data_IF_705171133580
#
_entry.id   IF_705171133580
#
_cell.length_a   1.000
_cell.length_b   1.000
_cell.length_c   1.000
_cell.angle_alpha   90.00
_cell.angle_beta   90.00
_cell.angle_gamma   90.00
#
_symmetry.space_group_name_H-M   'P 1'
#
loop_
_entity.id
_entity.type
_entity.pdbx_description
1 polymer ?
#
# COMPACT_ATOMS: atom_id res chain seq x y z
N UNK A 1 -30.73 6.30 -15.93
CA UNK A 1 -29.12 5.41 -16.09
C UNK A 1 -30.11 4.08 -15.36
N UNK A 2 -29.95 3.10 -16.06
CA UNK A 2 -30.84 1.50 -15.19
C UNK A 2 -30.26 1.03 -14.19
N UNK A 3 -28.62 1.70 -14.09
CA UNK A 3 -28.11 1.07 -12.96
C UNK A 3 -27.95 2.01 -12.02
N UNK A 4 -28.74 3.69 -11.85
CA UNK A 4 -28.76 4.50 -10.98
C UNK A 4 -29.72 5.13 -10.73
N UNK A 5 -30.54 4.60 -9.88
CA UNK A 5 -31.90 5.06 -9.76
C UNK A 5 -31.66 6.82 -8.69
N UNK A 6 -33.14 7.26 -9.13
CA UNK A 6 -33.31 8.41 -8.42
C UNK A 6 -33.03 8.16 -7.19
N UNK A 7 -32.41 8.97 -6.40
CA UNK A 7 -31.54 9.00 -5.06
C UNK A 7 -32.82 8.99 -4.08
N UNK A 8 -33.66 9.64 -4.16
CA UNK A 8 -35.03 9.37 -3.29
C UNK A 8 -35.68 7.93 -3.20
N UNK A 9 -35.54 7.52 -4.89
CA UNK A 9 -36.15 5.66 -4.60
C UNK A 9 -35.31 4.86 -4.59
N UNK A 10 -33.64 5.08 -3.60
CA UNK A 10 -33.02 4.22 -3.66
C UNK A 10 -32.68 3.37 -2.29
N UNK A 11 -32.75 2.11 -2.40
CA UNK A 11 -33.02 1.65 -0.75
C UNK A 11 -31.83 2.47 0.18
N UNK A 12 -30.96 2.30 0.16
CA UNK A 12 -30.09 2.94 1.47
C UNK A 12 -31.11 4.54 1.63
N UNK A 13 -31.59 5.10 0.59
CA UNK A 13 -32.36 6.58 1.02
C UNK A 13 -33.45 6.19 2.17
N UNK A 14 -33.93 4.98 1.62
CA UNK A 14 -35.44 4.24 2.92
C UNK A 14 -34.99 3.97 4.00
N UNK A 15 -33.78 3.56 4.21
CA UNK A 15 -33.01 3.14 5.31
C UNK A 15 -32.04 4.24 6.11
N UNK A 16 -31.48 5.05 5.21
CA UNK A 16 -31.31 6.34 5.55
C UNK A 16 -31.60 8.09 6.17
N UNK A 17 -32.98 7.31 5.87
CA UNK A 17 -33.85 9.12 5.71
C UNK A 17 -33.45 10.16 5.31
N UNK A 18 -31.98 10.23 4.34
CA UNK A 18 -31.57 11.14 3.63
C UNK A 18 -31.61 10.26 2.13
N UNK A 19 -31.28 11.51 0.88
CA UNK A 19 -31.33 11.24 -0.18
C UNK A 19 -29.87 10.56 -0.52
N UNK A 20 -29.90 9.23 -0.89
CA UNK A 20 -28.33 8.60 -1.30
C UNK A 20 -28.47 7.47 -2.08
N UNK A 21 -27.33 8.31 -3.40
CA UNK A 21 -27.69 7.54 -4.54
C UNK A 21 -26.73 5.83 -4.12
N UNK A 22 -27.80 5.44 -4.64
CA UNK A 22 -27.22 3.67 -4.25
C UNK A 22 -26.99 3.08 -5.58
N UNK A 23 -25.60 2.10 -6.10
CA UNK A 23 -25.47 1.56 -7.22
C UNK A 23 -25.33 -0.26 -6.86
N UNK A 24 -26.10 -0.62 -7.89
CA UNK A 24 -26.06 -2.10 -7.01
C UNK A 24 -25.33 -2.73 -8.03
N UNK A 25 -24.89 -4.01 -8.07
CA UNK A 25 -24.23 -4.90 -9.09
C UNK A 25 -22.75 -4.45 -9.50
N UNK A 26 -22.13 -3.73 -8.77
CA UNK A 26 -20.83 -2.92 -9.23
C UNK A 26 -19.89 -3.44 -8.05
N UNK A 27 -19.18 -4.18 -7.79
CA UNK A 27 -17.72 -4.75 -7.67
C UNK A 27 -16.62 -3.40 -8.10
N UNK A 28 -16.65 -2.77 -6.68
CA UNK A 28 -15.59 -1.82 -6.32
C UNK A 28 -14.08 -2.67 -5.79
N UNK A 29 -13.11 -2.11 -7.02
CA UNK A 29 -11.61 -2.57 -6.61
C UNK A 29 -11.36 -2.74 -5.04
N UNK A 30 -11.49 -0.92 -4.76
CA UNK A 30 -10.74 -0.81 -3.18
C UNK A 30 -11.98 -2.22 -2.18
N UNK A 31 -13.06 -2.28 -2.28
CA UNK A 31 -13.40 -3.37 -1.70
C UNK A 31 -12.98 -4.51 -1.81
N UNK A 32 -12.93 -4.83 -3.07
CA UNK A 32 -12.48 -6.34 -3.34
C UNK A 32 -10.59 -6.54 -2.64
N UNK A 33 -10.03 -5.54 -2.87
CA UNK A 33 -8.87 -5.02 -2.32
C UNK A 33 -8.97 -5.65 -0.49
N UNK A 34 -9.90 -5.07 0.09
CA UNK A 34 -10.05 -5.05 1.45
C UNK A 34 -10.54 -6.97 2.30
N UNK A 35 -11.34 -7.46 0.93
CA UNK A 35 -12.08 -8.35 1.24
C UNK A 35 -10.64 -9.32 1.13
N UNK A 36 -9.99 -9.30 -0.31
CA UNK A 36 -8.64 -10.38 -0.49
C UNK A 36 -7.76 -9.87 0.73
N UNK A 37 -7.60 -8.69 1.36
CA UNK A 37 -6.54 -8.87 2.44
C UNK A 37 -6.77 -9.48 3.88
N UNK A 38 -8.29 -8.97 3.95
CA UNK A 38 -8.81 -10.14 5.25
C UNK A 38 -8.40 -11.34 4.96
N UNK A 39 -9.29 -11.95 4.07
CA UNK A 39 -9.02 -13.44 4.01
C UNK A 39 -8.28 -14.20 3.24
N UNK A 40 -6.52 -12.96 3.03
CA UNK A 40 -5.09 -13.39 3.01
C UNK A 40 -4.84 -13.63 4.76
N UNK A 41 -4.99 -12.39 5.64
CA UNK A 41 -4.74 -12.62 6.84
C UNK A 41 -5.09 -13.96 7.41
N UNK A 42 -6.37 -14.42 7.05
CA UNK A 42 -6.77 -14.94 7.98
C UNK A 42 -6.28 -16.40 7.89
N UNK A 43 -6.15 -16.56 6.70
CA UNK A 43 -5.14 -18.33 6.09
C UNK A 43 -4.23 -18.31 5.90
N UNK A 44 -3.17 -17.17 6.73
CA UNK A 44 -1.76 -16.96 7.09
C UNK A 44 -1.15 -17.32 6.25
N UNK A 45 -0.38 -18.27 6.13
CA UNK A 45 1.26 -18.48 4.73
C UNK A 45 0.53 -19.19 3.46
N UNK A 46 -1.05 -19.77 3.59
CA UNK A 46 -1.60 -19.76 2.43
C UNK A 46 -2.52 -18.63 1.58
N UNK A 47 -2.63 -17.81 2.42
CA UNK A 47 -2.75 -16.39 2.14
C UNK A 47 -2.21 -15.45 0.86
N UNK A 48 -0.85 -15.79 1.01
CA UNK A 48 -0.01 -15.40 -0.23
C UNK A 48 -0.32 -14.68 -1.54
N UNK A 49 -1.44 -15.90 -2.12
CA UNK A 49 -1.84 -15.89 -3.81
C UNK A 49 -3.14 -14.99 -3.09
N UNK A 50 -3.95 -14.52 -2.19
CA UNK A 50 -4.86 -13.51 -1.81
C UNK A 50 -4.30 -11.96 -2.18
N UNK A 51 -2.80 -12.09 -1.03
CA UNK A 51 -2.08 -10.75 -0.86
C UNK A 51 -1.61 -10.49 -2.39
N UNK A 52 -1.06 -11.22 -3.01
CA UNK A 52 -1.07 -11.01 -4.67
C UNK A 52 -2.12 -10.76 -5.62
N UNK A 53 -3.48 -11.35 -5.98
CA UNK A 53 -4.22 -10.80 -6.12
C UNK A 53 -4.89 -9.66 -6.15
N UNK A 54 -4.87 -8.71 -4.74
CA UNK A 54 -5.12 -7.86 -4.23
C UNK A 54 -3.71 -6.54 -4.72
N UNK A 55 -2.59 -6.81 -4.48
CA UNK A 55 -2.12 -5.81 -5.04
C UNK A 55 -2.08 -5.69 -6.68
N UNK A 56 -2.66 -6.75 -7.59
CA UNK A 56 -2.87 -6.42 -9.21
C UNK A 56 -4.01 -5.72 -9.22
N UNK A 57 -5.12 -5.19 -8.49
CA UNK A 57 -5.79 -4.16 -8.21
C UNK A 57 -5.42 -2.70 -8.41
N UNK A 58 -4.23 -2.97 -7.85
CA UNK A 58 -3.62 -1.46 -7.32
C UNK A 58 -2.78 -0.85 -9.04
N UNK A 59 -3.16 0.12 -9.25
CA UNK A 59 -2.49 1.26 -10.71
C UNK A 59 -2.46 2.31 -9.70
N UNK A 60 -2.02 2.96 -8.93
CA UNK A 60 -2.07 4.40 -8.56
C UNK A 60 -1.68 4.58 -7.21
N UNK A 61 -1.58 5.56 -6.68
CA UNK A 61 -2.36 6.31 -5.35
C UNK A 61 -3.98 6.60 -5.32
N UNK A 62 -4.46 5.82 -3.92
CA UNK A 62 -5.81 5.76 -3.71
C UNK A 62 -6.58 7.00 -3.70
N UNK A 63 -8.00 6.81 -4.76
CA UNK A 63 -8.47 8.16 -5.35
C UNK A 63 -7.45 9.03 -5.92
N UNK A 64 -6.61 8.84 -6.24
CA UNK A 64 -5.93 10.38 -7.09
C UNK A 64 -6.53 10.64 -8.44
N UNK A 65 -7.64 10.47 -9.10
CA UNK A 65 -8.19 10.87 -10.04
C UNK A 65 -10.00 11.60 -9.51
N UNK A 66 -10.12 11.21 -8.41
CA UNK A 66 -10.77 11.89 -7.11
C UNK A 66 -10.31 13.32 -6.53
N UNK A 67 -9.39 13.41 -6.80
CA UNK A 67 -9.07 14.82 -6.05
C UNK A 67 -9.04 16.06 -6.74
N UNK A 68 -9.38 15.93 -7.72
CA UNK A 68 -9.75 17.04 -8.34
C UNK A 68 -11.10 18.00 -8.30
N UNK A 69 -11.63 18.85 -8.42
CA UNK A 69 -12.65 19.35 -8.13
C UNK A 69 -13.95 19.60 -7.76
N UNK A 70 -14.22 19.30 -6.70
CA UNK A 70 -15.62 18.32 -6.40
C UNK A 70 -15.47 17.49 -5.29
N UNK A 71 -14.11 17.16 -4.95
CA UNK A 71 -14.33 15.76 -4.29
C UNK A 71 -13.22 15.97 -2.91
N UNK A 72 -13.45 17.41 -2.69
CA UNK A 72 -12.95 18.02 -1.32
C UNK A 72 -13.11 17.30 -0.27
N UNK A 73 -14.54 16.73 -0.03
CA UNK A 73 -15.11 15.98 1.15
C UNK A 73 -14.15 14.17 1.09
N UNK A 74 -13.80 14.40 0.55
CA UNK A 74 -12.49 13.05 0.33
C UNK A 74 -11.63 13.19 1.37
N UNK A 75 -10.66 14.52 1.15
CA UNK A 75 -9.89 14.98 2.11
C UNK A 75 -10.52 15.54 3.64
N UNK A 76 -11.76 16.05 3.56
CA UNK A 76 -12.34 16.63 4.96
C UNK A 76 -13.08 15.50 5.35
N UNK A 77 -13.26 14.14 5.47
CA UNK A 77 -14.12 13.19 5.69
C UNK A 77 -13.12 12.83 6.98
N UNK A 78 -14.09 12.38 8.35
CA UNK A 78 -13.46 12.08 9.56
C UNK A 78 -12.64 10.22 9.31
N UNK A 79 -13.08 9.90 8.53
CA UNK A 79 -12.15 8.65 7.98
C UNK A 79 -11.64 8.99 6.49
N UNK A 80 -10.39 9.09 6.42
CA UNK A 80 -9.32 9.45 5.83
C UNK A 80 -9.22 8.27 4.79
N UNK A 81 -10.08 7.79 4.00
CA UNK A 81 -10.34 6.87 2.83
C UNK A 81 -9.23 6.36 2.44
N UNK A 82 -8.33 7.70 1.92
CA UNK A 82 -7.36 6.95 0.93
C UNK A 82 -6.03 6.88 1.54
N UNK A 83 -5.90 7.68 2.88
CA UNK A 83 -4.75 7.27 3.39
C UNK A 83 -4.73 5.73 4.34
N UNK A 84 -5.87 5.44 4.48
CA UNK A 84 -6.20 3.76 5.31
C UNK A 84 -6.01 3.26 4.45
N UNK A 85 -6.09 3.17 2.63
CA UNK A 85 -6.12 2.51 1.93
C UNK A 85 -5.05 2.20 1.43
N UNK A 86 -4.57 3.28 1.28
CA UNK A 86 -2.72 3.74 1.00
C UNK A 86 -2.00 2.71 2.15
N UNK A 87 -1.65 2.73 2.89
CA UNK A 87 -1.21 2.57 4.17
C UNK A 87 -1.56 0.66 4.40
N UNK A 88 -2.76 -0.09 3.75
CA UNK A 88 -3.13 -0.85 3.67
C UNK A 88 -2.57 -1.61 2.57
N UNK A 89 -2.56 -1.14 1.61
CA UNK A 89 -1.72 -1.31 0.85
C UNK A 89 -0.05 -1.71 0.53
N UNK A 90 0.59 -0.66 0.85
CA UNK A 90 2.03 -0.62 2.04
C UNK A 90 2.15 -2.27 2.47
N UNK A 91 1.51 -2.02 4.14
CA UNK A 91 1.62 -3.71 4.83
C UNK A 91 1.41 -5.13 4.09
N UNK A 92 0.61 -4.74 3.10
CA UNK A 92 -0.35 -6.15 2.10
C UNK A 92 1.69 -5.93 1.23
N UNK A 93 2.09 -5.35 0.37
CA UNK A 93 3.13 -5.35 -0.24
C UNK A 93 4.26 -5.70 0.50
N UNK A 94 4.62 -5.21 1.72
CA UNK A 94 5.65 -5.63 2.82
C UNK A 94 5.47 -7.20 2.74
N UNK A 95 4.07 -7.45 3.20
CA UNK A 95 4.25 -8.95 3.60
C UNK A 95 4.46 -9.41 2.70
N UNK A 96 3.92 -9.44 1.20
CA UNK A 96 4.51 -10.55 0.11
C UNK A 96 6.01 -10.03 -0.18
N UNK A 97 6.67 -9.12 -0.52
CA UNK A 97 8.10 -8.66 -0.44
C UNK A 97 8.94 -9.64 0.88
N UNK A 98 8.46 -9.50 1.96
CA UNK A 98 9.48 -10.23 3.00
C UNK A 98 9.42 -11.56 2.89
N UNK A 99 8.09 -12.24 2.62
CA UNK A 99 7.84 -13.59 2.29
C UNK A 99 8.89 -14.40 0.43
N UNK A 100 8.60 -13.16 -0.43
CA UNK A 100 9.31 -13.64 -1.59
C UNK A 100 10.54 -13.66 -1.62
N UNK A 101 11.63 -12.64 -0.53
CA UNK A 101 13.09 -12.35 -0.33
C UNK A 101 12.95 -13.64 0.36
N UNK A 102 12.15 -14.34 1.50
CA UNK A 102 12.71 -15.48 2.07
C UNK A 102 12.91 -16.35 1.30
N UNK A 103 12.21 -16.53 0.29
CA UNK A 103 11.98 -17.89 -0.87
C UNK A 103 12.97 -17.65 -1.96
N UNK A 104 13.66 -16.28 -1.99
CA UNK A 104 14.61 -16.31 -2.96
C UNK A 104 13.59 -15.78 -3.86
N UNK A 105 12.82 -15.45 -4.39
CA UNK A 105 11.97 -15.18 -5.15
C UNK A 105 11.95 -13.12 -5.07
N UNK A 106 12.98 -13.03 -5.90
CA UNK A 106 13.52 -11.39 -5.94
C UNK A 106 12.57 -10.86 -7.19
N UNK A 107 12.09 -11.32 -8.11
CA UNK A 107 11.15 -10.59 -8.86
C UNK A 107 9.67 -10.11 -9.00
N UNK A 108 9.20 -11.09 -7.73
CA UNK A 108 8.19 -11.58 -6.93
C UNK A 108 8.12 -10.13 -5.62
N UNK A 109 9.36 -10.16 -5.27
CA UNK A 109 9.54 -8.91 -3.77
C UNK A 109 9.58 -7.78 -5.00
N UNK A 110 10.32 -7.31 -6.12
CA UNK A 110 10.25 -6.18 -6.46
C UNK A 110 9.04 -5.87 -7.23
N UNK A 111 8.40 -6.34 -7.75
CA UNK A 111 6.36 -6.35 -7.80
C UNK A 111 6.18 -5.60 -6.58
N UNK A 112 5.80 -6.63 -6.07
CA UNK A 112 5.16 -5.95 -4.62
C UNK A 112 6.18 -4.43 -4.28
N UNK A 113 7.18 -4.39 -4.08
CA UNK A 113 7.59 -3.25 -3.51
C UNK A 113 7.35 -1.44 -4.90
N UNK A 114 7.16 -3.01 -6.21
CA UNK A 114 6.93 -1.27 -6.75
C UNK A 114 5.73 -0.75 -6.72
N UNK A 115 4.00 -1.59 -6.61
CA UNK A 115 3.11 -1.35 -6.26
C UNK A 115 2.64 -0.63 -4.98
N UNK A 116 3.57 -0.92 -4.02
CA UNK A 116 3.70 -0.15 -2.81
C UNK A 116 3.99 1.44 -3.21
N UNK A 117 5.18 1.40 -3.70
CA UNK A 117 5.71 2.53 -4.10
C UNK A 117 4.81 3.42 -5.16
N UNK A 118 3.50 2.75 -5.69
CA UNK A 118 2.76 3.43 -6.95
C UNK A 118 1.46 4.22 -6.10
N UNK A 119 1.73 3.11 -5.10
CA UNK A 119 0.53 3.65 -3.93
C UNK A 119 0.73 5.11 -2.92
N UNK A 120 1.92 4.31 -2.35
CA UNK A 120 2.35 5.79 -1.25
C UNK A 120 3.83 5.97 -1.31
N UNK A 121 4.23 6.57 -2.66
CA UNK A 121 5.81 7.44 -3.01
C UNK A 121 6.47 7.71 -1.58
N UNK A 122 6.30 8.24 -0.89
CA UNK A 122 7.09 8.71 0.40
C UNK A 122 7.02 8.28 1.76
N UNK A 123 6.18 6.69 1.98
CA UNK A 123 6.09 5.58 2.73
C UNK A 123 7.60 5.29 2.97
N UNK A 124 7.71 5.38 4.17
CA UNK A 124 9.36 4.28 4.70
C UNK A 124 9.33 3.14 4.91
N UNK A 125 8.57 2.75 4.68
CA UNK A 125 8.36 1.27 4.77
C UNK A 125 8.62 0.60 3.32
N UNK A 126 7.49 1.03 2.28
CA UNK A 126 7.49 1.14 0.69
C UNK A 126 9.21 1.10 0.60
N UNK A 127 9.61 2.36 0.62
CA UNK A 127 11.32 2.95 0.56
C UNK A 127 12.49 1.81 1.18
N UNK A 128 12.30 1.34 2.58
CA UNK A 128 13.14 0.16 2.99
C UNK A 128 12.53 -1.20 2.59
N UNK A 129 12.08 -1.60 1.91
CA UNK A 129 11.61 -3.20 1.10
C UNK A 129 12.64 -2.78 -0.26
N UNK A 130 11.90 -1.58 -0.35
CA UNK A 130 12.81 -1.13 -1.96
C UNK A 130 14.40 -1.29 -1.86
N UNK A 131 14.70 -0.91 -0.57
CA UNK A 131 16.53 -1.16 -0.84
C UNK A 131 16.77 -2.65 -0.29
N UNK A 132 16.11 -3.29 0.30
CA UNK A 132 16.36 -4.75 0.55
C UNK A 132 16.11 -5.33 -0.54
N UNK A 133 15.28 -5.32 -1.25
CA UNK A 133 15.00 -5.81 -3.00
C UNK A 133 16.51 -5.56 -3.70
N UNK A 134 16.85 -4.11 -3.83
CA UNK A 134 18.31 -3.98 -4.37
C UNK A 134 19.15 -4.79 -3.74
N UNK A 135 19.15 -5.20 -2.81
CA UNK A 135 20.49 -5.86 -1.92
C UNK A 135 20.12 -7.43 -2.34
N UNK A 136 19.06 -7.88 -2.61
CA UNK A 136 18.46 -9.07 -3.19
C UNK A 136 19.21 -9.14 -4.83
N UNK A 137 19.28 -8.28 -5.32
CA UNK A 137 19.70 -8.17 -6.82
C UNK A 137 21.30 -8.15 -7.00
N UNK A 138 21.85 -8.05 -5.90
CA UNK A 138 23.15 -7.84 -5.93
C UNK A 138 23.66 -6.10 -5.90
N UNK A 139 22.50 -5.01 -5.88
CA UNK A 139 23.15 -3.81 -5.89
C UNK A 139 23.25 -3.11 -4.52
N UNK A 140 24.38 -3.80 -3.27
CA UNK A 140 24.27 -3.29 -2.34
C UNK A 140 24.59 -1.55 -2.20
N UNK A 141 25.44 -1.32 -3.60
CA UNK A 141 25.96 0.63 -2.98
C UNK A 141 24.72 1.25 -3.68
N UNK A 142 24.16 1.05 -4.40
CA UNK A 142 22.66 1.28 -4.73
C UNK A 142 21.73 1.93 -3.88
N UNK A 143 21.66 0.48 -3.11
CA UNK A 143 20.74 0.67 -1.73
C UNK A 143 20.86 0.90 -1.00
N UNK A 144 22.39 1.78 -0.60
CA UNK A 144 23.06 2.18 0.65
C UNK A 144 22.66 4.06 0.41
N UNK A 145 22.66 4.03 -1.09
CA UNK A 145 22.43 5.55 -1.88
C UNK A 145 21.06 5.58 -1.68
N UNK A 146 20.42 4.80 -1.69
CA UNK A 146 18.85 5.15 -1.83
C UNK A 146 18.38 5.54 -0.35
N UNK A 147 19.19 4.59 0.53
CA UNK A 147 18.24 4.79 1.97
C UNK A 147 19.23 6.58 2.22
N UNK A 148 19.91 6.81 2.11
CA UNK A 148 20.81 7.88 2.29
C UNK A 148 20.22 8.88 1.80
N UNK A 149 19.57 8.79 0.47
CA UNK A 149 19.04 9.91 0.13
C UNK A 149 17.20 10.52 -0.07
N UNK A 150 16.88 8.67 0.45
CA UNK A 150 15.17 8.85 0.46
C UNK A 150 14.87 8.45 1.61
N UNK A 151 15.67 7.48 2.48
CA UNK A 151 14.86 7.40 4.30
C UNK A 151 15.74 8.58 5.11
N UNK A 152 16.81 8.56 4.52
CA UNK A 152 17.82 8.95 6.02
C UNK A 152 18.24 10.77 5.51
N UNK A 153 17.71 11.68 4.05
CA UNK A 153 17.89 12.72 3.76
C UNK A 153 17.19 13.44 4.40
N UNK A 154 17.97 14.09 5.43
CA UNK A 154 17.78 15.05 6.17
C UNK A 154 19.07 16.21 5.69
N UNK A 155 19.21 16.44 4.43
CA UNK A 155 20.40 17.70 4.01
C UNK A 155 20.19 18.49 4.35
N UNK A 156 18.32 19.17 5.31
CA UNK A 156 18.30 20.51 5.83
C UNK A 156 18.57 20.48 7.06
N UNK A 157 18.66 19.29 7.56
CA UNK A 157 18.84 18.90 9.20
C UNK A 157 20.37 19.27 9.73
N UNK A 158 20.48 20.27 10.30
CA UNK A 158 22.17 20.26 10.99
C UNK A 158 21.91 19.50 12.14
N UNK A 159 21.11 18.72 12.46
CA UNK A 159 20.79 17.48 13.63
C UNK A 159 22.09 16.67 12.99
N UNK A 160 22.88 15.74 14.05
CA UNK A 160 23.76 14.72 13.28
C UNK A 160 22.88 13.64 12.87
N UNK A 161 23.45 12.59 12.86
CA UNK A 161 23.02 11.47 12.24
C UNK A 161 21.60 10.77 13.02
N UNK A 162 20.84 10.88 12.60
CA UNK A 162 19.72 9.64 13.11
C UNK A 162 20.28 8.36 13.46
N UNK A 163 20.23 7.69 14.65
CA UNK A 163 20.35 6.53 14.68
C UNK A 163 18.93 5.19 14.06
N UNK A 164 19.92 4.80 13.17
CA UNK A 164 19.17 4.06 11.95
C UNK A 164 17.62 3.36 12.80
N UNK A 165 16.79 3.09 12.51
CA UNK A 165 15.27 2.39 13.21
C UNK A 165 15.96 1.09 13.44
N UNK A 166 15.16 0.91 14.78
CA UNK A 166 15.69 -0.62 14.93
C UNK A 166 15.24 -1.67 13.34
N UNK A 167 13.79 -1.43 12.90
CA UNK A 167 13.68 -2.55 11.47
C UNK A 167 14.54 -2.10 10.46
N UNK A 168 15.44 -1.34 10.05
CA UNK A 168 16.24 -0.85 9.30
C UNK A 168 17.89 -1.86 9.49
N UNK A 169 17.87 -1.67 10.84
CA UNK A 169 18.83 -2.44 11.74
C UNK A 169 18.76 -4.22 11.59
N UNK A 170 17.33 -4.31 11.54
CA UNK A 170 17.41 -5.66 11.34
C UNK A 170 17.35 -5.99 9.79
N UNK A 171 17.25 -5.64 9.01
CA UNK A 171 17.52 -6.30 7.62
C UNK A 171 19.31 -6.26 7.57
N UNK A 172 19.85 -5.70 8.45
CA UNK A 172 21.20 -5.54 8.19
C UNK A 172 21.99 -7.21 9.07
N UNK A 173 21.18 -7.61 9.92
CA UNK A 173 21.33 -8.14 10.84
C UNK A 173 21.00 -9.76 10.35
N UNK A 174 20.12 -9.84 9.33
CA UNK A 174 20.07 -10.79 8.99
C UNK A 174 21.37 -11.18 7.92
N UNK A 175 21.49 -10.26 6.63
CA UNK A 175 22.87 -10.67 5.80
C UNK A 175 24.12 -10.95 6.72
N UNK A 176 24.53 -10.70 8.32
CA UNK A 176 25.68 -10.94 8.49
C UNK A 176 25.71 -12.42 9.07
N UNK A 177 24.74 -13.60 8.92
CA UNK A 177 24.56 -14.77 9.19
C UNK A 177 24.29 -15.74 8.20
N UNK A 178 24.47 -15.31 7.17
CA UNK A 178 24.54 -15.88 5.94
C UNK A 178 26.46 -16.10 5.48
#
# INVERSE_FOLDING_TARGET
>A
HPYLPLAAQSRAAGEAGVWTYQVDDVLVDADLFRRLRARGQACGDDGQEDFHTALRLVDGPPFSDLRETGWSWLLDAESRDDEILACAIVDVAHEVAATALRDNDVDRAAEAVSTATLASPYDEIARVDRAAVLVAQGHEDAAREFLASAVHNRSDDQLGPVEVPPTVAAVRHQERRK
#
